data_IF_507477433931
#
_entry.id   IF_507477433931
#
_cell.length_a   1.000
_cell.length_b   1.000
_cell.length_c   1.000
_cell.angle_alpha   90.00
_cell.angle_beta   90.00
_cell.angle_gamma   90.00
#
_symmetry.space_group_name_H-M   'P 1'
#
loop_
_entity.id
_entity.type
_entity.pdbx_description
1 polymer ?
#
# COMPACT_ATOMS: atom_id res chain seq x y z
N UNK A 1 7.04 3.10 -10.01
CA UNK A 1 6.67 2.32 -9.14
C UNK A 1 7.47 1.90 -7.96
N UNK A 2 7.18 1.15 -6.71
CA UNK A 2 7.64 1.11 -5.63
C UNK A 2 6.65 -0.18 -5.19
N UNK A 3 7.68 -1.53 -4.35
CA UNK A 3 6.94 -2.39 -4.50
C UNK A 3 7.35 -2.91 -3.24
N UNK A 4 6.12 -3.40 -2.07
CA UNK A 4 6.60 -3.66 -1.18
C UNK A 4 7.07 -5.10 -1.12
N UNK A 5 7.98 -5.31 -0.35
CA UNK A 5 8.05 -6.87 -0.28
C UNK A 5 7.11 -7.75 0.49
N UNK A 6 5.88 -7.19 0.70
CA UNK A 6 4.68 -8.02 0.90
C UNK A 6 4.02 -8.39 -0.30
N UNK A 7 3.96 -7.66 -1.13
CA UNK A 7 3.30 -7.61 -2.30
C UNK A 7 3.58 -8.98 -3.07
N UNK A 8 4.50 -9.51 -2.81
CA UNK A 8 5.31 -10.46 -3.56
C UNK A 8 4.93 -12.28 -2.87
N UNK A 9 4.96 -12.84 -3.66
CA UNK A 9 4.25 -13.89 -3.18
C UNK A 9 5.28 -14.74 -2.08
N UNK A 10 4.16 -15.33 -0.99
CA UNK A 10 5.18 -15.88 0.38
C UNK A 10 6.38 -16.48 -0.18
N UNK A 11 6.02 -17.45 -1.64
CA UNK A 11 7.31 -18.83 -1.96
C UNK A 11 8.50 -17.57 -2.35
N UNK A 12 7.97 -16.73 -2.68
CA UNK A 12 9.46 -15.41 -4.04
C UNK A 12 9.90 -14.86 -3.20
N UNK A 13 9.47 -14.54 -1.76
CA UNK A 13 9.90 -12.96 -0.97
C UNK A 13 11.74 -14.01 -0.60
N UNK A 14 11.79 -14.83 -0.03
CA UNK A 14 13.74 -15.47 -0.14
C UNK A 14 14.55 -14.62 -1.15
N UNK A 15 13.86 -14.87 -2.45
CA UNK A 15 14.63 -14.38 -3.96
C UNK A 15 14.39 -13.27 -4.02
N UNK A 16 14.08 -12.03 -3.13
CA UNK A 16 13.92 -10.74 -2.82
C UNK A 16 14.53 -10.15 -1.81
N UNK A 17 14.67 -10.87 -0.18
CA UNK A 17 14.97 -10.51 0.48
C UNK A 17 16.40 -10.86 0.79
N UNK A 18 17.40 -9.95 1.46
CA UNK A 18 18.96 -9.43 0.97
C UNK A 18 19.54 -8.94 -0.06
N UNK A 19 18.50 -8.54 -0.95
CA UNK A 19 19.13 -7.84 -2.40
C UNK A 19 19.65 -6.30 -1.90
N UNK A 20 20.18 -5.87 -2.32
CA UNK A 20 20.72 -4.38 -2.20
C UNK A 20 20.17 -3.58 -3.41
N UNK A 21 20.25 -1.89 -3.65
CA UNK A 21 20.27 -1.14 -4.57
C UNK A 21 21.35 -1.44 -5.69
N UNK A 22 20.95 -1.72 -7.11
CA UNK A 22 21.54 -2.30 -7.86
C UNK A 22 21.15 -3.35 -8.23
N UNK A 23 21.30 -4.70 -7.20
CA UNK A 23 20.91 -5.72 -7.58
C UNK A 23 19.65 -6.08 -8.61
N UNK A 24 20.08 -7.20 -9.73
CA UNK A 24 18.87 -7.65 -10.29
C UNK A 24 18.30 -8.92 -10.10
N UNK A 25 16.44 -8.47 -9.84
CA UNK A 25 16.14 -9.99 -10.15
C UNK A 25 15.19 -10.77 -10.74
N UNK A 26 15.58 -11.54 -11.53
CA UNK A 26 15.16 -12.46 -12.90
C UNK A 26 13.85 -12.98 -12.27
N UNK A 27 12.27 -12.96 -12.57
CA UNK A 27 11.61 -13.16 -12.27
C UNK A 27 10.10 -13.46 -13.84
N UNK A 28 9.19 -14.24 -13.36
CA UNK A 28 7.91 -13.73 -13.87
C UNK A 28 6.93 -13.37 -13.43
N UNK A 29 5.73 -12.65 -13.42
CA UNK A 29 4.88 -11.86 -12.75
C UNK A 29 4.05 -12.38 -12.18
N UNK A 30 3.84 -13.83 -13.05
CA UNK A 30 3.01 -15.16 -12.14
C UNK A 30 3.78 -16.03 -11.22
N UNK A 31 4.52 -15.71 -11.46
CA UNK A 31 5.36 -16.61 -10.20
C UNK A 31 5.65 -15.88 -9.03
N UNK A 32 6.32 -14.37 -9.05
CA UNK A 32 6.60 -13.34 -8.14
C UNK A 32 5.46 -13.49 -7.48
N UNK A 33 4.17 -12.91 -8.17
CA UNK A 33 3.34 -12.03 -7.59
C UNK A 33 1.79 -13.00 -7.38
N UNK A 34 0.97 -12.77 -6.01
CA UNK A 34 -0.66 -13.88 -6.28
C UNK A 34 -1.59 -12.96 -7.33
N UNK A 35 -2.51 -13.90 -7.88
CA UNK A 35 -3.22 -13.34 -9.06
C UNK A 35 -3.76 -11.57 -9.00
N UNK A 36 -3.96 -11.02 -7.72
CA UNK A 36 -4.61 -9.85 -7.67
C UNK A 36 -3.52 -8.56 -7.68
N UNK A 37 -2.21 -8.90 -7.10
CA UNK A 37 -1.26 -8.23 -7.56
C UNK A 37 -0.63 -8.08 -8.30
N UNK A 38 -0.76 -9.16 -9.15
CA UNK A 38 0.20 -9.37 -10.26
C UNK A 38 -0.62 -8.89 -11.28
N UNK A 39 -1.84 -8.92 -11.33
CA UNK A 39 -2.77 -8.06 -12.17
C UNK A 39 -2.53 -6.43 -12.18
N UNK A 40 -2.57 -6.26 -10.86
CA UNK A 40 -2.54 -4.15 -10.64
C UNK A 40 -0.91 -4.01 -10.94
N UNK A 41 -0.08 -5.09 -10.96
CA UNK A 41 1.27 -4.79 -11.46
C UNK A 41 1.38 -4.87 -13.14
N UNK A 42 0.79 -5.37 -13.64
CA UNK A 42 0.82 -5.73 -15.35
C UNK A 42 -0.18 -4.40 -15.59
N UNK A 43 -0.82 -4.09 -14.70
CA UNK A 43 -1.30 -3.08 -15.29
C UNK A 43 -0.76 -1.49 -15.40
N UNK A 44 -0.33 -1.55 -14.12
CA UNK A 44 0.36 -0.53 -13.91
C UNK A 44 2.20 -0.36 -14.65
N UNK A 45 2.24 -1.39 -15.49
CA UNK A 45 3.08 -1.81 -16.49
C UNK A 45 2.11 -1.40 -17.99
N UNK A 46 1.22 -1.65 -18.25
CA UNK A 46 0.83 -1.18 -19.28
C UNK A 46 0.90 -2.78 -20.33
N UNK A 47 1.06 -3.51 -19.58
CA UNK A 47 0.91 -5.18 -20.18
C UNK A 47 -0.16 -6.29 -20.04
N UNK A 48 -0.02 -6.85 -20.85
CA UNK A 48 -1.40 -7.99 -20.79
C UNK A 48 -1.18 -8.95 -20.11
N UNK A 49 -2.16 -10.17 -19.53
CA UNK A 49 -2.34 -10.54 -18.90
C UNK A 49 -1.42 -11.93 -19.43
N UNK A 50 -1.14 -12.34 -20.73
CA UNK A 50 0.06 -13.40 -21.63
C UNK A 50 1.26 -12.84 -21.75
N UNK A 51 1.53 -11.40 -20.87
CA UNK A 51 2.94 -11.51 -20.47
C UNK A 51 3.57 -11.37 -19.21
N UNK A 52 3.17 -12.20 -18.23
CA UNK A 52 3.02 -12.66 -17.17
C UNK A 52 3.59 -13.68 -17.05
N UNK A 53 3.67 -14.48 -17.69
CA UNK A 53 4.57 -16.07 -17.74
C UNK A 53 5.99 -15.31 -18.68
N UNK A 54 6.16 -14.19 -19.05
CA UNK A 54 7.61 -13.80 -19.44
C UNK A 54 8.42 -13.28 -18.45
N UNK A 55 9.87 -13.49 -18.43
CA UNK A 55 10.85 -13.23 -17.94
C UNK A 55 11.10 -11.71 -18.20
N UNK A 56 11.33 -11.23 -16.94
CA UNK A 56 11.57 -10.02 -16.37
C UNK A 56 12.99 -9.65 -15.74
N UNK A 57 13.55 -8.50 -16.23
CA UNK A 57 14.50 -7.78 -14.89
C UNK A 57 14.18 -7.13 -13.86
N UNK A 58 14.25 -7.24 -12.97
CA UNK A 58 13.57 -6.12 -11.83
C UNK A 58 15.18 -5.77 -11.32
N UNK A 59 15.38 -4.42 -11.79
CA UNK A 59 16.71 -4.13 -11.08
C UNK A 59 16.51 -3.17 -10.01
N UNK A 60 16.54 -3.28 -8.87
CA UNK A 60 16.39 -2.41 -7.46
C UNK A 60 16.81 -1.05 -7.55
N UNK A 61 16.43 -0.20 -7.75
CA UNK A 61 16.99 1.35 -7.68
C UNK A 61 17.32 2.03 -6.71
N UNK A 62 16.24 1.53 -5.62
CA UNK A 62 16.29 1.97 -4.34
C UNK A 62 15.70 1.12 -3.59
N UNK A 63 16.42 0.67 -2.28
CA UNK A 63 15.70 0.53 -1.25
C UNK A 63 15.60 1.23 0.21
N UNK A 64 13.69 0.97 0.63
CA UNK A 64 13.41 1.96 1.61
C UNK A 64 12.93 1.41 2.92
N UNK A 65 12.97 1.66 3.95
CA UNK A 65 12.78 0.90 4.98
C UNK A 65 11.74 1.72 5.54
N UNK A 66 10.13 1.15 6.02
CA UNK A 66 8.87 1.52 6.40
C UNK A 66 8.74 1.05 7.86
N UNK A 67 9.17 1.80 8.25
CA UNK A 67 8.96 2.18 10.07
C UNK A 67 7.63 2.65 10.58
N UNK A 68 6.84 2.32 11.13
CA UNK A 68 5.71 2.68 12.26
C UNK A 68 6.27 3.80 12.44
N UNK A 69 5.37 5.10 12.42
CA UNK A 69 6.14 6.21 12.60
C UNK A 69 5.43 5.77 14.42
N UNK A 70 5.71 6.58 15.66
CA UNK A 70 5.18 6.37 16.63
C UNK A 70 4.26 7.69 17.39
N UNK A 71 2.88 6.75 17.70
CA UNK A 71 1.91 7.51 18.03
C UNK A 71 2.18 9.07 18.93
N UNK A 72 2.97 9.45 18.32
CA UNK A 72 3.51 11.34 18.97
C UNK A 72 2.66 12.46 18.52
N UNK A 73 2.80 13.64 19.14
CA UNK A 73 2.05 14.79 18.41
C UNK A 73 2.56 15.50 17.13
N UNK A 74 3.75 14.68 16.50
CA UNK A 74 4.38 14.95 15.14
C UNK A 74 3.56 13.67 14.06
N UNK A 75 3.21 13.00 14.43
CA UNK A 75 2.54 12.26 13.64
C UNK A 75 0.84 12.50 13.46
N UNK A 76 0.69 12.98 14.65
CA UNK A 76 -0.64 13.49 14.67
C UNK A 76 -1.04 14.64 13.93
N UNK A 77 0.21 15.48 13.92
CA UNK A 77 -0.25 16.97 13.09
C UNK A 77 -0.07 16.54 11.82
N UNK A 78 1.23 15.22 11.39
CA UNK A 78 1.04 15.03 10.07
C UNK A 78 -0.23 14.66 9.46
N UNK A 79 -1.04 13.83 10.49
CA UNK A 79 -2.32 12.94 9.56
C UNK A 79 -3.22 13.83 9.60
N UNK A 80 -3.75 14.98 10.66
CA UNK A 80 -4.36 15.81 10.55
C UNK A 80 -4.00 17.42 10.69
N UNK A 81 -3.35 17.99 9.75
CA UNK A 81 -2.46 18.74 9.30
C UNK A 81 -3.85 20.18 9.91
N UNK A 82 -2.89 21.33 11.05
CA UNK A 82 -3.96 22.04 11.53
C UNK A 82 -5.20 21.68 12.65
N UNK A 83 -5.00 20.80 13.19
CA UNK A 83 -5.84 20.05 14.26
C UNK A 83 -5.05 19.83 15.45
N UNK A 84 -5.04 21.27 15.87
CA UNK A 84 -4.33 21.45 17.33
C UNK A 84 -4.86 20.82 18.60
N UNK A 85 -5.72 20.18 18.31
CA UNK A 85 -6.44 19.66 19.62
C UNK A 85 -6.03 17.90 19.59
N UNK A 86 -5.35 17.43 18.64
CA UNK A 86 -5.21 15.85 18.83
C UNK A 86 -3.88 15.92 19.29
N UNK A 87 -3.41 15.67 20.77
CA UNK A 87 -2.36 15.75 21.51
C UNK A 87 -1.81 14.17 22.29
N UNK A 88 -2.78 13.76 22.45
CA UNK A 88 -2.46 12.29 22.69
C UNK A 88 -3.06 11.21 21.96
N UNK A 89 -2.89 9.93 22.13
CA UNK A 89 -3.42 9.32 21.40
C UNK A 89 -4.69 8.95 21.49
N UNK A 90 -5.34 9.14 22.95
CA UNK A 90 -6.88 9.19 23.40
C UNK A 90 -7.53 9.92 22.01
N UNK A 91 -7.25 11.06 21.45
CA UNK A 91 -7.56 12.05 20.78
C UNK A 91 -7.40 11.72 19.71
N UNK A 92 -6.45 11.08 19.00
CA UNK A 92 -6.12 11.05 18.01
C UNK A 92 -6.89 9.52 17.53
N UNK A 93 -7.37 8.69 18.40
CA UNK A 93 -7.96 7.40 18.06
C UNK A 93 -9.36 8.11 18.17
N UNK A 94 -9.83 8.61 18.97
CA UNK A 94 -11.31 9.74 19.04
C UNK A 94 -11.45 10.35 17.46
N UNK A 95 -10.55 11.26 17.21
CA UNK A 95 -10.46 11.71 15.72
C UNK A 95 -10.66 10.73 14.48
N UNK A 96 -10.32 9.72 14.58
CA UNK A 96 -10.38 8.42 13.34
C UNK A 96 -11.40 7.50 13.65
N UNK A 97 -11.71 7.50 14.89
CA UNK A 97 -13.45 7.42 14.93
C UNK A 97 -14.64 8.10 14.68
N UNK A 98 -14.54 9.24 14.66
CA UNK A 98 -15.17 10.19 14.23
C UNK A 98 -15.43 10.60 12.80
N UNK A 99 -14.41 10.38 12.69
CA UNK A 99 -13.80 10.53 10.65
C UNK A 99 -14.74 9.15 9.98
N UNK A 100 -14.17 7.83 10.19
CA UNK A 100 -14.85 6.78 10.30
C UNK A 100 -16.51 6.82 10.67
N UNK A 101 -17.01 7.58 11.30
CA UNK A 101 -18.43 7.20 11.35
C UNK A 101 -18.95 8.62 10.53
N UNK A 102 -18.82 9.54 10.23
CA UNK A 102 -18.37 10.53 9.37
C UNK A 102 -18.63 10.09 7.29
N UNK A 103 -17.99 8.94 7.30
CA UNK A 103 -17.78 8.04 5.94
C UNK A 103 -18.85 7.27 6.13
N UNK A 104 -19.18 6.43 7.12
CA UNK A 104 -20.59 5.66 6.93
C UNK A 104 -21.75 6.39 6.80
N UNK A 105 -21.86 7.74 7.81
CA UNK A 105 -23.29 8.21 7.32
C UNK A 105 -23.34 8.94 6.12
N UNK A 106 -22.44 9.50 5.50
CA UNK A 106 -22.07 9.90 4.12
C UNK A 106 -22.30 8.90 3.27
N UNK A 107 -21.91 7.66 3.07
CA UNK A 107 -21.78 6.75 2.54
C UNK A 107 -24.07 5.92 2.59
N UNK A 108 -24.62 5.94 3.54
CA UNK A 108 -25.55 6.05 3.69
C UNK A 108 -26.99 6.29 3.50
N UNK A 109 -26.27 7.84 3.54
CA UNK A 109 -27.32 9.10 3.13
C UNK A 109 -27.24 8.87 1.26
N UNK A 110 -25.68 8.59 0.81
CA UNK A 110 -25.60 8.96 -0.77
C UNK A 110 -26.53 7.14 -1.35
N UNK A 111 -26.57 5.97 -0.69
CA UNK A 111 -27.45 4.87 -0.79
C UNK A 111 -28.32 4.92 -1.01
N UNK A 112 -29.33 6.09 0.04
CA UNK A 112 -30.85 5.84 0.37
C UNK A 112 -31.17 7.44 -0.92
N UNK A 113 -30.00 8.16 -1.14
CA UNK A 113 -30.42 8.83 -2.33
C UNK A 113 -30.68 8.62 -3.90
N UNK A 114 -29.97 7.35 -4.28
CA UNK A 114 -29.55 6.91 -5.30
C UNK A 114 -30.76 5.76 -4.94
N UNK A 115 -31.61 5.56 -4.28
CA UNK A 115 -32.70 4.48 -3.99
C UNK A 115 -33.77 5.04 -4.65
N UNK A 116 -34.28 6.29 -4.72
CA UNK A 116 -35.13 7.23 -4.86
C UNK A 116 -35.29 7.30 -6.32
#
# INVERSE_FOLDING_TARGET
NSLLVKYFAPSFRNNVQGKKKDDTIHLQISQAFEDKEAETILADLGLQKEDADRFFNLTITKVGLVEKAELNEEFFLAVYPNNDSIKTEADFRSAVKEEIEKYYDQSARNQMQDQI
#
